data_IF_913647306320
#
_entry.id   IF_913647306320
#
_cell.length_a   1.000
_cell.length_b   1.000
_cell.length_c   1.000
_cell.angle_alpha   90.00
_cell.angle_beta   90.00
_cell.angle_gamma   90.00
#
_symmetry.space_group_name_H-M   'P 1'
#
loop_
_entity.id
_entity.type
_entity.pdbx_description
1 polymer ?
#
# COMPACT_ATOMS: atom_id res chain seq x y z
N UNK A 1 -28.19 -17.62 -6.38
CA UNK A 1 -27.09 -17.59 -5.24
C UNK A 1 -27.65 -17.20 -4.23
N UNK A 2 -27.42 -17.55 -3.02
CA UNK A 2 -27.75 -17.27 -1.76
C UNK A 2 -26.58 -16.11 -1.29
N UNK A 3 -26.52 -15.01 -1.46
CA UNK A 3 -25.61 -14.02 -0.75
C UNK A 3 -25.69 -14.19 0.59
N UNK A 4 -24.59 -15.00 1.41
CA UNK A 4 -24.19 -15.49 2.48
C UNK A 4 -24.54 -14.10 3.22
N UNK A 5 -25.48 -13.98 4.30
CA UNK A 5 -26.03 -12.57 5.11
C UNK A 5 -24.74 -12.12 5.66
N UNK A 6 -24.75 -10.54 5.52
CA UNK A 6 -23.28 -10.34 6.00
C UNK A 6 -23.50 -10.81 7.54
N UNK A 7 -21.92 -11.38 8.00
CA UNK A 7 -22.22 -11.97 9.66
C UNK A 7 -22.68 -10.92 10.37
N UNK A 8 -23.53 -11.09 11.29
CA UNK A 8 -24.05 -10.08 12.19
C UNK A 8 -22.83 -9.41 12.89
N UNK A 9 -22.98 -8.22 12.15
CA UNK A 9 -21.99 -7.58 12.04
C UNK A 9 -21.64 -6.89 13.57
N UNK A 10 -20.75 -7.55 14.85
CA UNK A 10 -20.40 -6.41 15.70
C UNK A 10 -19.80 -4.89 14.64
N UNK A 11 -19.92 -4.05 15.70
CA UNK A 11 -19.41 -2.72 15.38
C UNK A 11 -17.65 -2.77 15.48
N UNK A 12 -16.80 -3.80 16.44
CA UNK A 12 -15.43 -4.11 15.87
C UNK A 12 -15.33 -5.50 14.58
N UNK A 13 -16.72 -6.08 14.04
CA UNK A 13 -16.14 -7.53 13.49
C UNK A 13 -15.40 -6.10 11.95
N UNK A 14 -14.24 -6.76 11.61
CA UNK A 14 -13.10 -6.27 10.63
C UNK A 14 -13.27 -6.81 9.04
N UNK A 15 -14.41 -7.61 9.17
CA UNK A 15 -14.53 -8.01 8.00
C UNK A 15 -16.27 -7.45 7.13
N UNK A 16 -16.20 -6.53 7.38
CA UNK A 16 -17.73 -5.81 6.49
C UNK A 16 -18.32 -6.42 5.10
N UNK A 17 -17.36 -6.90 4.44
CA UNK A 17 -17.06 -7.81 3.04
C UNK A 17 -17.13 -9.18 3.56
N UNK A 18 -17.58 -10.32 2.77
CA UNK A 18 -16.69 -11.60 2.40
C UNK A 18 -15.52 -10.86 1.17
N UNK A 19 -14.24 -10.58 1.19
CA UNK A 19 -13.49 -10.82 0.40
C UNK A 19 -13.23 -11.59 -1.06
N UNK A 20 -13.28 -12.78 -0.43
CA UNK A 20 -13.31 -13.93 -1.39
C UNK A 20 -14.51 -13.51 -2.55
N UNK A 21 -15.98 -13.15 -1.96
CA UNK A 21 -16.90 -13.37 -2.88
C UNK A 21 -16.87 -11.98 -3.53
N UNK A 22 -16.27 -11.24 -3.12
CA UNK A 22 -15.99 -9.46 -3.70
C UNK A 22 -14.94 -9.52 -5.10
N UNK A 23 -13.83 -10.62 -4.81
CA UNK A 23 -12.92 -11.17 -5.72
C UNK A 23 -13.51 -11.79 -6.86
N UNK A 24 -13.71 -12.43 -6.49
CA UNK A 24 -14.21 -13.49 -7.57
C UNK A 24 -15.63 -13.18 -8.20
N UNK A 25 -16.50 -12.84 -7.54
CA UNK A 25 -18.07 -12.34 -8.29
C UNK A 25 -18.21 -10.80 -8.65
N UNK A 26 -17.46 -9.56 -8.11
CA UNK A 26 -17.15 -8.84 -8.44
C UNK A 26 -16.15 -8.52 -9.45
N UNK A 27 -15.06 -8.27 -9.11
CA UNK A 27 -13.89 -7.76 -9.27
C UNK A 27 -13.87 -8.80 -10.94
N UNK A 28 -14.09 -10.08 -10.66
CA UNK A 28 -13.47 -11.26 -11.92
C UNK A 28 -14.74 -10.85 -12.45
N UNK A 29 -15.72 -10.10 -12.82
CA UNK A 29 -16.87 -10.03 -13.54
C UNK A 29 -16.37 -8.58 -13.81
N UNK A 30 -15.85 -7.84 -13.88
CA UNK A 30 -15.27 -6.28 -14.26
C UNK A 30 -13.97 -7.05 -14.94
N UNK A 31 -13.20 -7.54 -14.89
CA UNK A 31 -11.85 -8.36 -15.50
C UNK A 31 -12.10 -9.30 -16.83
N UNK A 32 -12.87 -10.25 -16.66
CA UNK A 32 -13.72 -11.16 -18.25
C UNK A 32 -14.58 -10.11 -18.91
N UNK A 33 -14.86 -8.86 -18.49
CA UNK A 33 -15.64 -7.80 -19.42
C UNK A 33 -17.17 -8.18 -18.98
N UNK A 34 -17.86 -8.64 -18.35
CA UNK A 34 -19.37 -9.03 -18.20
C UNK A 34 -19.91 -8.38 -16.76
N UNK A 35 -19.13 -7.78 -16.49
CA UNK A 35 -19.38 -6.80 -15.35
C UNK A 35 -21.14 -5.85 -15.43
N UNK A 36 -21.25 -5.57 -16.52
CA UNK A 36 -22.81 -4.82 -17.32
C UNK A 36 -23.65 -5.41 -17.51
N UNK A 37 -23.69 -6.83 -17.44
CA UNK A 37 -24.31 -8.21 -18.13
C UNK A 37 -24.50 -9.60 -17.04
N UNK A 38 -23.52 -9.54 -16.15
CA UNK A 38 -23.77 -10.59 -15.55
C UNK A 38 -23.68 -10.18 -13.64
N UNK A 39 -23.31 -9.23 -13.72
CA UNK A 39 -23.64 -8.32 -12.14
C UNK A 39 -25.03 -8.38 -11.63
N UNK A 40 -25.78 -9.09 -10.27
CA UNK A 40 -26.54 -8.76 -9.85
C UNK A 40 -26.51 -7.24 -8.84
N UNK A 41 -27.93 -6.29 -8.92
CA UNK A 41 -27.96 -5.49 -7.55
C UNK A 41 -28.59 -6.18 -6.49
N UNK A 42 -27.39 -6.32 -5.81
CA UNK A 42 -27.01 -6.78 -4.38
C UNK A 42 -27.04 -5.81 -3.51
N UNK A 43 -26.80 -6.27 -2.26
CA UNK A 43 -27.03 -5.58 -0.53
C UNK A 43 -25.40 -4.49 -0.68
N UNK A 44 -24.33 -5.40 -1.54
CA UNK A 44 -23.16 -4.27 -1.55
C UNK A 44 -23.53 -3.24 -2.67
N UNK A 45 -23.58 -3.70 -4.20
CA UNK A 45 -24.02 -2.67 -5.03
C UNK A 45 -24.94 -1.59 -4.56
N UNK A 46 -25.75 -1.98 -3.90
CA UNK A 46 -27.45 -0.71 -3.63
C UNK A 46 -26.59 0.22 -2.73
N UNK A 47 -25.45 -0.81 -2.12
CA UNK A 47 -24.88 0.50 -0.85
C UNK A 47 -23.66 1.44 -1.41
N UNK A 48 -23.28 1.62 -2.39
CA UNK A 48 -22.37 1.65 -3.44
C UNK A 48 -21.09 1.79 -2.71
N UNK A 49 -21.01 0.39 -2.06
CA UNK A 49 -19.58 0.01 -1.24
C UNK A 49 -18.80 -0.63 -1.76
N UNK A 50 -17.45 0.02 -1.46
CA UNK A 50 -15.98 -0.65 -1.85
C UNK A 50 -15.22 -1.45 -1.12
N UNK A 51 -15.01 -2.29 -0.55
CA UNK A 51 -14.07 -2.63 0.56
C UNK A 51 -13.23 -2.52 0.61
N UNK A 52 -12.49 -1.76 1.57
CA UNK A 52 -10.78 -1.39 1.66
C UNK A 52 -9.97 -1.96 1.18
N UNK A 53 -8.98 -1.71 0.55
CA UNK A 53 -8.21 -2.18 0.24
C UNK A 53 -7.65 -3.23 -0.65
N UNK A 54 -8.93 -3.33 -1.84
CA UNK A 54 -9.24 -4.03 -2.93
C UNK A 54 -8.99 -3.54 -4.16
N UNK A 55 -8.00 -2.24 -4.20
CA UNK A 55 -6.54 -1.83 -4.98
C UNK A 55 -5.35 -2.89 -4.86
N UNK A 56 -5.45 -3.75 -4.42
CA UNK A 56 -4.31 -4.87 -3.82
C UNK A 56 -4.80 -5.64 -4.87
N UNK A 57 -5.92 -5.94 -5.64
CA UNK A 57 -6.64 -7.31 -6.24
C UNK A 57 -6.15 -6.60 -7.87
N UNK A 58 -6.25 -5.07 -7.75
CA UNK A 58 -6.30 -5.04 -9.53
C UNK A 58 -4.50 -4.41 -10.26
N UNK A 59 -4.54 -5.20 -11.05
CA UNK A 59 -3.20 -5.54 -11.64
C UNK A 59 -2.57 -4.16 -13.04
N UNK A 60 -1.65 -3.93 -12.91
CA UNK A 60 -1.06 -2.85 -13.61
C UNK A 60 0.19 -3.17 -14.32
N UNK A 61 0.70 -4.25 -14.44
CA UNK A 61 1.66 -5.29 -15.09
C UNK A 61 1.50 -4.80 -16.48
N UNK A 62 0.39 -4.05 -16.81
CA UNK A 62 0.15 -4.15 -18.77
C UNK A 62 0.87 -2.54 -18.89
N UNK A 63 1.05 -1.79 -17.85
CA UNK A 63 0.75 -0.44 -18.30
C UNK A 63 2.02 0.08 -18.40
N UNK A 64 3.49 -0.53 -18.02
CA UNK A 64 4.85 -0.09 -18.17
C UNK A 64 5.65 -1.01 -18.84
N UNK A 65 5.97 -0.72 -19.82
CA UNK A 65 7.16 -1.57 -20.58
C UNK A 65 8.80 -2.05 -19.90
N UNK A 66 9.30 -1.12 -18.81
CA UNK A 66 9.85 -1.10 -17.81
C UNK A 66 9.40 -1.14 -16.25
N UNK A 67 10.69 -1.57 -15.48
CA UNK A 67 10.63 -2.01 -14.16
C UNK A 67 12.00 -1.36 -13.49
N UNK A 68 12.00 -1.10 -12.44
CA UNK A 68 12.73 -0.78 -11.55
C UNK A 68 13.79 -2.32 -11.23
N UNK A 69 14.88 -2.40 -11.04
CA UNK A 69 16.03 -3.59 -11.22
C UNK A 69 16.49 -2.70 -9.61
N UNK A 70 16.78 -3.69 -8.92
CA UNK A 70 17.53 -3.28 -7.22
C UNK A 70 18.74 -4.04 -7.82
N UNK A 71 20.01 -3.06 -7.37
CA UNK A 71 21.26 -3.01 -7.47
C UNK A 71 21.43 -2.95 -6.10
N UNK A 72 21.62 -4.35 -4.91
CA UNK A 72 22.33 -4.17 -3.64
C UNK A 72 23.53 -3.71 -3.28
N UNK A 73 24.82 -3.82 -3.49
CA UNK A 73 25.82 -3.52 -3.05
C UNK A 73 25.67 -1.54 -3.43
N UNK A 74 25.16 -1.37 -3.91
CA UNK A 74 25.16 0.55 -4.27
C UNK A 74 24.03 0.80 -3.02
N UNK A 75 22.96 0.01 -1.96
CA UNK A 75 22.11 0.33 -1.79
C UNK A 75 22.46 1.23 -0.29
N UNK A 76 22.09 1.98 0.18
CA UNK A 76 22.37 2.46 1.80
C UNK A 76 21.33 2.35 2.61
N UNK A 77 19.93 1.99 2.41
CA UNK A 77 18.90 1.48 3.05
C UNK A 77 18.11 3.09 3.58
N UNK A 78 18.26 4.00 2.52
CA UNK A 78 17.74 5.15 2.87
C UNK A 78 15.98 5.50 3.13
N UNK A 79 15.31 4.39 2.25
CA UNK A 79 14.02 4.21 1.99
C UNK A 79 13.48 5.43 1.04
N UNK A 80 14.28 6.15 0.24
CA UNK A 80 13.98 6.96 -0.33
C UNK A 80 13.16 7.17 -1.38
N UNK A 81 13.55 5.69 -2.14
CA UNK A 81 12.52 5.11 -3.32
C UNK A 81 11.04 4.73 -2.82
N UNK A 82 11.14 3.86 -1.44
CA UNK A 82 9.81 3.43 -1.06
C UNK A 82 8.74 4.39 -0.59
N UNK A 83 9.70 5.94 -0.62
CA UNK A 83 8.83 7.03 0.50
C UNK A 83 8.21 7.92 -0.87
N UNK A 84 8.66 7.79 -1.99
CA UNK A 84 8.34 8.59 -3.56
C UNK A 84 7.78 7.80 -4.03
N UNK A 85 7.69 6.46 -4.13
CA UNK A 85 6.76 5.48 -5.10
C UNK A 85 4.93 6.09 -4.71
N UNK A 86 4.16 6.44 -5.76
CA UNK A 86 2.97 6.89 -5.22
C UNK A 86 2.17 5.31 -5.25
N UNK A 87 2.46 4.56 -6.04
CA UNK A 87 1.55 3.07 -5.84
C UNK A 87 1.82 1.81 -4.84
N UNK A 88 2.79 2.37 -4.20
CA UNK A 88 3.36 1.23 -3.13
C UNK A 88 3.70 -0.02 -3.57
N UNK A 89 4.44 0.43 -4.93
CA UNK A 89 4.79 -0.45 -5.63
C UNK A 89 6.12 -1.18 -5.66
N UNK A 90 7.05 -0.33 -4.66
CA UNK A 90 8.30 -0.92 -3.84
C UNK A 90 8.19 -0.57 -2.70
N UNK A 91 8.23 -1.85 -1.68
CA UNK A 91 8.58 -1.71 -0.32
C UNK A 91 10.41 -2.15 0.15
N UNK A 92 10.23 -1.66 1.23
CA UNK A 92 11.76 -2.11 1.96
C UNK A 92 11.19 -2.82 3.13
N UNK A 93 12.52 -3.83 3.48
CA UNK A 93 12.42 -4.71 4.16
C UNK A 93 13.34 -4.93 5.21
N UNK A 94 13.59 -4.85 6.79
CA UNK A 94 14.78 -5.37 7.70
C UNK A 94 13.69 -6.24 8.29
N UNK A 95 14.70 -7.48 8.11
CA UNK A 95 14.89 -8.87 8.97
C UNK A 95 16.17 -9.47 9.57
N UNK A 96 15.79 -10.26 10.50
CA UNK A 96 17.50 -10.83 11.27
C UNK A 96 18.06 -11.08 10.39
N UNK A 97 19.35 -11.67 10.43
CA UNK A 97 20.02 -12.77 10.00
C UNK A 97 19.54 -14.45 9.85
N UNK A 98 18.84 -15.12 11.10
CA UNK A 98 18.04 -15.91 11.22
C UNK A 98 16.93 -15.81 10.44
N UNK A 99 16.37 -15.08 10.38
CA UNK A 99 14.85 -14.99 9.69
C UNK A 99 14.77 -15.02 7.77
N UNK A 100 16.11 -14.26 7.51
CA UNK A 100 16.23 -14.82 6.04
C UNK A 100 16.98 -16.07 6.05
N UNK A 101 17.43 -16.76 6.99
CA UNK A 101 18.23 -18.13 6.79
C UNK A 101 17.69 -18.76 6.89
N UNK A 102 16.16 -18.79 7.70
CA UNK A 102 15.00 -19.85 7.88
C UNK A 102 14.16 -20.10 6.39
N UNK A 103 13.51 -18.55 5.96
CA UNK A 103 13.44 -18.15 4.80
C UNK A 103 13.35 -18.67 3.77
N UNK A 104 15.14 -18.66 3.57
CA UNK A 104 15.63 -19.52 2.32
C UNK A 104 15.92 -20.86 2.50
N UNK A 105 15.43 -21.71 3.72
CA UNK A 105 15.79 -23.13 3.65
C UNK A 105 14.80 -23.86 2.72
N UNK A 106 13.58 -23.24 2.23
CA UNK A 106 12.74 -23.62 0.92
C UNK A 106 13.26 -23.55 -0.23
N UNK A 107 14.04 -22.92 -0.50
CA UNK A 107 14.85 -22.80 -2.13
C UNK A 107 16.15 -23.70 -2.33
N UNK A 108 16.20 -24.12 -3.62
CA UNK A 108 17.25 -24.78 -4.68
C UNK A 108 18.60 -23.53 -3.90
N UNK A 109 19.58 -24.80 -4.16
CA UNK A 109 20.94 -23.85 -3.75
C UNK A 109 21.24 -22.44 -4.00
N UNK A 110 21.05 -22.52 -5.97
CA UNK A 110 20.97 -21.17 -6.71
C UNK A 110 20.06 -19.98 -6.48
N UNK A 111 18.81 -19.90 -6.11
CA UNK A 111 18.24 -19.63 -5.71
C UNK A 111 17.97 -18.76 -4.56
N UNK A 112 18.79 -19.91 -3.59
CA UNK A 112 18.60 -19.37 -2.38
C UNK A 112 20.38 -18.41 -2.02
N UNK A 113 21.14 -18.35 -2.92
CA UNK A 113 21.77 -17.29 -3.13
C UNK A 113 21.54 -16.49 -3.79
N UNK A 114 20.59 -16.18 -4.78
CA UNK A 114 20.75 -14.93 -5.63
C UNK A 114 19.98 -14.24 -4.64
N UNK A 115 18.46 -14.93 -4.00
CA UNK A 115 17.66 -14.40 -3.21
C UNK A 115 18.50 -13.72 -1.64
N UNK A 116 19.40 -14.24 -1.40
CA UNK A 116 20.33 -14.28 -0.05
C UNK A 116 21.16 -12.29 -0.58
N UNK A 117 21.39 -12.64 -1.90
CA UNK A 117 22.34 -11.15 -2.21
C UNK A 117 21.20 -10.03 -2.58
N UNK A 118 20.16 -9.85 -2.23
CA UNK A 118 19.10 -8.81 -2.57
C UNK A 118 18.91 -8.52 -0.88
N UNK A 119 19.68 -9.21 0.12
CA UNK A 119 19.15 -8.59 1.33
C UNK A 119 20.76 -7.86 1.88
N UNK A 120 21.00 -6.97 1.30
CA UNK A 120 22.56 -6.42 1.62
C UNK A 120 22.69 -6.00 2.82
N UNK A 121 24.22 -5.83 3.98
CA UNK A 121 24.27 -5.50 4.98
C UNK A 121 24.50 -4.57 4.89
N UNK A 122 23.28 -3.65 5.17
CA UNK A 122 23.63 -1.96 4.96
C UNK A 122 24.00 -0.89 6.10
N UNK A 123 25.20 -0.85 6.06
CA UNK A 123 25.97 0.76 7.38
C UNK A 123 24.75 0.83 8.19
N UNK A 124 23.38 1.32 7.92
CA UNK A 124 22.41 1.82 9.03
C UNK A 124 21.73 0.72 9.82
N UNK A 125 21.44 -0.44 9.03
CA UNK A 125 20.42 -1.78 9.73
C UNK A 125 21.82 -2.76 10.12
N UNK A 126 23.13 -2.40 9.75
CA UNK A 126 23.96 -3.46 10.39
C UNK A 126 25.11 -2.90 11.11
N UNK A 127 25.52 -2.02 10.28
CA UNK A 127 27.27 -1.82 11.39
C UNK A 127 26.63 -0.91 12.24
N UNK A 128 26.21 0.29 12.02
CA UNK A 128 25.63 1.04 13.32
C UNK A 128 24.70 0.65 14.16
N UNK A 129 24.09 -0.77 14.31
CA UNK A 129 23.36 -1.54 15.38
C UNK A 129 24.69 -2.81 15.65
N UNK A 130 25.68 -3.49 15.12
CA UNK A 130 26.31 -3.86 16.21
C UNK A 130 27.37 -3.23 16.60
N UNK A 131 27.86 -2.17 16.40
CA UNK A 131 28.76 -0.98 17.06
C UNK A 131 27.81 -0.71 18.20
N UNK A 132 26.75 -0.46 18.43
CA UNK A 132 25.46 -0.02 19.18
C UNK A 132 25.35 -1.39 20.38
N UNK A 133 25.55 -2.22 20.57
CA UNK A 133 25.20 -3.75 20.37
C UNK A 133 23.65 -4.48 20.37
N UNK A 134 23.36 -3.99 19.27
CA UNK A 134 21.64 -4.16 19.31
C UNK A 134 21.89 -5.17 18.65
N UNK A 135 20.75 -5.47 17.96
CA UNK A 135 20.45 -6.85 16.94
C UNK A 135 20.97 -6.83 15.72
N UNK A 136 21.91 -6.64 14.69
CA UNK A 136 22.07 -6.18 13.44
C UNK A 136 20.82 -6.68 12.34
N UNK A 137 20.69 -6.11 11.37
CA UNK A 137 19.26 -6.51 10.05
C UNK A 137 19.68 -6.46 9.12
N UNK A 138 19.49 -7.74 7.87
CA UNK A 138 19.44 -7.50 6.62
C UNK A 138 18.13 -6.98 6.06
N UNK A 139 18.49 -5.25 4.97
CA UNK A 139 18.02 -4.60 4.23
C UNK A 139 17.63 -4.81 2.70
N UNK A 140 16.10 -5.32 2.13
CA UNK A 140 15.74 -5.81 1.06
C UNK A 140 15.02 -4.24 0.78
N UNK A 141 14.86 -4.10 -0.45
CA UNK A 141 14.41 -3.53 -1.42
C UNK A 141 13.42 -4.07 -2.58
N UNK A 142 11.99 -4.56 -3.00
CA UNK A 142 11.48 -5.36 -3.05
C UNK A 142 10.11 -4.70 -4.11
N UNK A 143 9.98 -5.19 -5.64
CA UNK A 143 9.38 -4.01 -6.30
C UNK A 143 7.86 -5.55 -6.27
N UNK A 144 6.76 -4.70 -6.57
CA UNK A 144 5.23 -5.17 -6.47
C UNK A 144 5.11 -5.32 -7.98
N UNK A 145 5.38 -6.09 -9.06
CA UNK A 145 5.22 -5.53 -10.93
C UNK A 145 3.68 -5.57 -11.13
N UNK A 146 2.94 -6.27 -10.35
CA UNK A 146 1.33 -5.69 -10.49
C UNK A 146 1.15 -4.11 -10.21
N UNK A 147 1.86 -3.79 -9.52
CA UNK A 147 1.59 -2.33 -8.65
C UNK A 147 2.29 -1.41 -9.38
N UNK A 148 3.64 -1.60 -9.72
CA UNK A 148 4.55 -0.65 -10.77
C UNK A 148 4.03 0.02 -12.08
N UNK A 149 4.11 1.34 -12.19
CA UNK A 149 3.00 2.00 -12.95
C UNK A 149 4.50 2.42 -14.15
N UNK A 150 5.94 2.17 -14.20
CA UNK A 150 7.24 2.22 -14.18
C UNK A 150 7.39 3.92 -14.64
N UNK A 151 6.99 5.02 -13.62
CA UNK A 151 7.23 6.16 -13.38
C UNK A 151 8.80 6.62 -13.32
N UNK A 152 9.54 5.82 -12.66
CA UNK A 152 10.78 6.11 -12.55
C UNK A 152 11.45 6.74 -11.34
N UNK A 153 10.51 7.41 -10.95
CA UNK A 153 10.54 8.09 -9.42
C UNK A 153 11.19 7.30 -8.94
N UNK A 154 11.25 6.33 -8.13
CA UNK A 154 11.83 5.54 -7.40
C UNK A 154 13.96 5.67 -7.60
N UNK A 155 13.90 5.48 -9.61
CA UNK A 155 15.37 5.58 -9.95
C UNK A 155 15.91 7.07 -9.73
N UNK A 156 14.79 7.95 -10.06
CA UNK A 156 15.28 9.31 -10.01
C UNK A 156 15.73 10.00 -8.15
N UNK A 157 14.99 9.28 -7.58
CA UNK A 157 15.35 9.65 -6.01
C UNK A 157 16.54 9.06 -5.71
N UNK A 158 16.93 7.75 -6.09
CA UNK A 158 18.00 6.91 -5.83
C UNK A 158 19.39 8.03 -6.18
N UNK A 159 19.26 8.42 -7.48
CA UNK A 159 20.21 9.48 -8.21
C UNK A 159 21.45 8.99 -7.86
N UNK A 160 22.73 9.28 -6.85
CA UNK A 160 24.32 9.26 -7.29
C UNK A 160 24.16 7.94 -6.56
N UNK A 161 23.57 7.25 -5.94
CA UNK A 161 23.52 6.07 -5.12
C UNK A 161 23.77 4.90 -6.16
N UNK A 162 22.88 5.28 -7.45
CA UNK A 162 22.63 4.19 -8.14
C UNK A 162 22.34 2.44 -8.27
N UNK A 163 21.38 2.56 -6.75
CA UNK A 163 20.81 1.32 -6.70
C UNK A 163 19.44 0.71 -7.38
N UNK A 164 19.19 2.01 -7.97
CA UNK A 164 17.71 1.33 -9.03
C UNK A 164 18.14 1.65 -9.93
N UNK A 165 17.74 1.11 -10.73
CA UNK A 165 17.90 1.13 -12.65
C UNK A 165 16.81 0.86 -13.21
N UNK A 166 16.05 1.93 -14.32
CA UNK A 166 14.67 1.08 -14.95
C UNK A 166 15.61 -0.14 -16.46
N UNK A 167 14.79 -0.97 -16.00
CA UNK A 167 15.02 -2.09 -16.98
C UNK A 167 13.48 -2.57 -17.50
N UNK A 168 13.57 -2.86 -19.36
CA UNK A 168 12.54 -3.79 -19.54
C UNK A 168 12.13 -4.96 -19.17
N UNK A 169 10.87 -5.25 -18.73
CA UNK A 169 10.07 -6.29 -18.16
C UNK A 169 10.65 -7.56 -18.98
N UNK A 170 11.06 -7.22 -20.08
CA UNK A 170 10.84 -8.89 -20.87
C UNK A 170 12.93 -9.49 -20.62
N UNK A 171 13.38 -8.29 -19.76
CA UNK A 171 15.09 -8.91 -19.48
C UNK A 171 15.26 -9.76 -18.21
N UNK A 172 14.30 -9.53 -17.68
CA UNK A 172 13.95 -10.55 -16.28
C UNK A 172 13.12 -11.88 -16.52
N UNK A 173 11.65 -11.17 -17.26
CA UNK A 173 10.85 -12.10 -17.29
C UNK A 173 9.97 -11.83 -15.94
N UNK A 174 8.81 -11.42 -15.97
CA UNK A 174 7.62 -11.27 -15.15
C UNK A 174 7.61 -12.29 -14.48
N UNK A 175 7.70 -13.84 -14.53
CA UNK A 175 8.07 -14.62 -13.25
C UNK A 175 8.91 -14.46 -12.32
N UNK A 176 10.05 -13.76 -12.73
CA UNK A 176 11.32 -13.46 -11.55
C UNK A 176 10.53 -12.39 -11.06
N UNK A 177 10.26 -11.58 -11.61
CA UNK A 177 9.54 -10.06 -10.58
C UNK A 177 8.63 -11.14 -9.24
N UNK A 178 7.65 -11.47 -10.11
CA UNK A 178 6.64 -12.03 -9.02
C UNK A 178 7.35 -13.21 -7.79
N UNK A 179 8.31 -13.97 -8.00
CA UNK A 179 8.86 -14.21 -7.33
C UNK A 179 9.66 -14.44 -6.21
N UNK A 180 10.39 -13.09 -6.69
CA UNK A 180 10.75 -12.29 -5.77
C UNK A 180 9.86 -11.20 -4.85
N UNK A 181 8.55 -10.71 -5.25
CA UNK A 181 7.56 -10.42 -4.82
C UNK A 181 7.13 -10.97 -3.03
N UNK A 182 6.68 -12.17 -4.22
CA UNK A 182 6.17 -13.20 -3.14
C UNK A 182 7.29 -14.07 -2.20
N UNK A 183 8.86 -13.97 -2.17
CA UNK A 183 9.55 -14.28 -1.25
C UNK A 183 9.51 -13.03 0.05
N UNK A 184 9.65 -11.96 -0.75
CA UNK A 184 9.32 -11.12 0.54
C UNK A 184 8.24 -10.84 1.16
N UNK A 185 6.99 -11.10 0.63
CA UNK A 185 5.36 -11.42 1.47
C UNK A 185 5.52 -12.46 2.12
N UNK A 186 6.12 -13.33 1.77
CA UNK A 186 6.63 -14.90 3.06
C UNK A 186 7.32 -13.87 3.70
N UNK A 187 8.44 -12.95 4.53
CA UNK A 187 9.32 -12.73 5.28
C UNK A 187 8.76 -12.26 6.56
N UNK A 188 7.50 -12.02 6.48
CA UNK A 188 6.49 -11.16 7.76
C UNK A 188 7.39 -9.55 7.72
N UNK A 189 6.68 -8.92 8.96
CA UNK A 189 6.54 -7.65 8.74
C UNK A 189 8.41 -6.91 9.67
N UNK A 190 8.48 -6.40 9.40
CA UNK A 190 10.00 -5.66 9.85
C UNK A 190 9.85 -5.48 11.41
N UNK A 191 10.47 -6.27 12.51
CA UNK A 191 10.19 -5.77 13.75
C UNK A 191 10.62 -4.02 14.05
N UNK A 192 9.96 -3.75 15.11
CA UNK A 192 9.62 -2.42 15.79
C UNK A 192 11.19 -1.98 16.14
N UNK A 193 11.91 -2.97 16.68
CA UNK A 193 13.64 -2.30 17.31
C UNK A 193 14.24 -2.02 15.73
N UNK A 194 13.90 -2.26 14.71
CA UNK A 194 14.67 -1.01 13.40
C UNK A 194 14.12 -0.29 13.10
N UNK A 195 13.13 0.23 13.87
CA UNK A 195 12.23 1.33 13.07
C UNK A 195 12.68 2.58 14.16
N UNK A 196 12.69 3.69 13.24
CA UNK A 196 13.35 5.17 14.15
C UNK A 196 11.51 5.81 13.73
N UNK A 197 10.66 5.95 14.98
CA UNK A 197 9.57 6.36 15.02
C UNK A 197 9.46 7.87 14.55
N UNK A 198 10.89 9.00 14.55
CA UNK A 198 10.76 9.78 14.44
C UNK A 198 11.00 10.35 13.12
N UNK A 199 11.21 9.26 11.95
CA UNK A 199 11.18 9.18 10.06
C UNK A 199 10.62 7.90 10.02
N UNK A 200 9.51 9.39 9.26
CA UNK A 200 8.34 8.63 7.65
C UNK A 200 9.50 7.47 7.39
N UNK A 201 10.16 7.82 6.92
CA UNK A 201 10.79 6.30 5.87
C UNK A 201 11.36 5.36 6.55
N UNK A 202 11.06 5.10 8.08
CA UNK A 202 11.31 3.81 8.68
C UNK A 202 10.57 3.39 9.25
N UNK A 203 9.17 4.43 9.60
CA UNK A 203 7.49 4.34 9.38
C UNK A 203 7.76 3.03 8.38
N UNK A 204 7.50 3.53 7.12
CA UNK A 204 7.10 3.04 6.11
C UNK A 204 7.84 1.72 6.24
N UNK A 205 8.94 1.14 7.17
CA UNK A 205 9.18 -0.55 7.38
C UNK A 205 7.89 -0.81 7.53
N UNK A 206 7.36 -0.60 8.26
CA UNK A 206 6.00 -1.54 8.50
C UNK A 206 5.21 -1.61 8.12
N UNK A 207 5.16 -2.52 7.42
CA UNK A 207 3.71 -3.02 6.47
C UNK A 207 1.96 -2.57 6.73
N UNK A 208 2.11 -2.74 8.37
CA UNK A 208 0.83 -2.51 8.73
C UNK A 208 0.28 -0.87 9.01
N UNK A 209 1.82 -0.24 8.91
CA UNK A 209 1.46 0.98 8.97
C UNK A 209 0.68 1.59 7.64
N UNK A 210 1.20 1.22 6.70
CA UNK A 210 0.93 1.34 5.14
C UNK A 210 -0.63 1.28 4.59
N UNK A 211 -1.26 2.26 5.12
CA UNK A 211 -2.84 2.36 4.85
C UNK A 211 -3.25 2.62 3.89
N UNK A 212 -2.71 2.92 2.38
CA UNK A 212 -2.70 2.81 1.11
C UNK A 212 -1.65 1.32 0.51
N UNK A 213 -3.02 0.80 -0.22
CA UNK A 213 -2.27 -0.42 -0.78
C UNK A 213 -1.95 -0.25 -2.05
N UNK A 214 -1.91 0.65 -2.99
CA UNK A 214 -1.85 0.96 -4.19
C UNK A 214 -2.77 0.32 -5.33
N UNK A 215 -2.56 0.01 -6.48
CA UNK A 215 -3.94 -0.27 -7.29
C UNK A 215 -4.91 0.99 -7.43
N UNK A 216 -4.38 2.29 -6.77
CA UNK A 216 -5.03 3.58 -7.61
C UNK A 216 -4.73 4.14 -9.04
N UNK A 217 -6.17 4.14 -8.97
CA UNK A 217 -6.37 5.02 -10.84
C UNK A 217 -5.55 6.40 -10.99
N UNK A 218 -4.37 6.79 -9.84
CA UNK A 218 -3.04 7.96 -9.94
C UNK A 218 -2.44 8.10 -11.02
N UNK A 219 -2.42 8.81 -11.61
CA UNK A 219 -1.51 9.20 -13.02
C UNK A 219 0.22 8.41 -12.14
N UNK A 220 0.54 8.00 -12.93
CA UNK A 220 2.25 7.46 -12.49
C UNK A 220 3.07 8.88 -12.21
N UNK A 221 4.17 8.45 -11.01
CA UNK A 221 4.44 9.65 -10.51
C UNK A 221 3.85 10.67 -9.73
N UNK A 222 2.43 10.22 -9.45
CA UNK A 222 1.35 11.08 -8.76
C UNK A 222 2.42 11.75 -7.55
N UNK A 223 2.51 13.12 -7.73
CA UNK A 223 3.02 13.81 -6.19
C UNK A 223 2.28 13.74 -5.17
N UNK A 224 0.65 13.70 -5.25
CA UNK A 224 -0.18 13.43 -4.29
C UNK A 224 -0.60 12.49 -3.84
N UNK A 225 -0.48 11.29 -4.80
CA UNK A 225 -0.47 10.24 -3.96
C UNK A 225 0.58 9.79 -3.40
N UNK A 226 1.64 10.18 -3.89
CA UNK A 226 3.02 9.95 -2.67
C UNK A 226 2.76 10.80 -1.69
N UNK A 227 2.13 12.44 -1.14
CA UNK A 227 1.91 12.87 -0.04
C UNK A 227 1.06 12.19 0.99
N UNK A 228 -0.23 11.70 -0.04
CA UNK A 228 -1.65 11.00 1.01
C UNK A 228 -0.51 9.80 1.63
N UNK A 229 0.06 9.03 0.73
CA UNK A 229 0.35 7.94 1.17
C UNK A 229 1.65 8.47 2.53
N UNK A 230 2.47 9.07 2.59
CA UNK A 230 3.02 9.47 3.61
C UNK A 230 2.83 10.14 4.65
N UNK A 231 1.54 10.83 5.00
CA UNK A 231 0.39 11.19 5.56
C UNK A 231 -0.13 10.06 6.26
N UNK A 232 -0.76 8.83 4.96
CA UNK A 232 -1.41 7.59 5.80
C UNK A 232 -0.72 6.58 6.52
N UNK A 233 1.06 6.61 6.63
CA UNK A 233 1.66 5.55 6.84
C UNK A 233 1.73 6.08 8.31
N UNK A 234 1.97 7.76 8.36
CA UNK A 234 1.80 7.95 9.92
C UNK A 234 0.84 7.84 10.83
N UNK A 235 -0.12 8.07 10.19
CA UNK A 235 -1.46 8.18 10.63
C UNK A 235 -2.13 6.57 11.21
N UNK A 236 -1.48 5.33 10.35
CA UNK A 236 -1.35 4.24 10.69
C UNK A 236 -0.33 3.61 11.72
N UNK A 237 0.85 4.18 11.44
CA UNK A 237 1.52 3.87 12.75
C UNK A 237 1.39 4.43 13.96
N UNK A 238 0.56 5.99 14.27
CA UNK A 238 0.49 6.70 15.48
C UNK A 238 -0.62 5.76 15.74
N UNK A 239 -1.55 5.20 14.82
CA UNK A 239 -2.68 4.97 15.32
C UNK A 239 -3.52 3.87 14.99
N UNK A 240 -2.97 3.32 14.34
CA UNK A 240 -4.14 1.80 13.86
C UNK A 240 -4.99 1.87 12.46
N UNK A 241 -5.15 1.21 11.68
CA UNK A 241 -6.13 1.28 11.17
C UNK A 241 -7.37 1.29 10.82
N UNK A 242 -7.92 0.51 12.72
CA UNK A 242 -9.38 0.59 13.23
C UNK A 242 -9.33 2.06 14.30
N UNK A 243 -8.41 2.84 13.98
CA UNK A 243 -8.90 3.98 14.06
C UNK A 243 -8.65 5.70 13.55
N UNK A 244 -9.11 5.19 12.40
CA UNK A 244 -8.64 6.42 11.27
C UNK A 244 -9.78 6.24 10.59
N UNK A 245 -9.94 7.07 9.21
CA UNK A 245 -11.46 7.18 8.66
C UNK A 245 -10.49 8.45 7.33
N UNK A 246 -11.40 8.37 6.27
CA UNK A 246 -11.35 9.33 5.52
C UNK A 246 -12.56 9.97 4.93
N UNK A 247 -12.90 10.95 4.96
CA UNK A 247 -13.79 11.76 4.07
C UNK A 247 -13.62 12.33 3.17
N UNK A 248 -13.37 12.18 1.66
CA UNK A 248 -13.25 12.82 0.62
C UNK A 248 -13.91 13.84 0.21
N UNK A 249 -13.46 14.78 -0.49
CA UNK A 249 -14.19 16.25 -1.14
C UNK A 249 -13.56 15.78 -2.78
N UNK A 250 -13.94 16.08 -4.02
CA UNK A 250 -14.17 15.61 -5.22
C UNK A 250 -12.65 16.42 -5.69
N UNK A 251 -11.43 15.93 -6.14
CA UNK A 251 -10.98 16.37 -6.58
C UNK A 251 -10.04 14.57 -7.50
N UNK A 252 -8.80 14.66 -7.47
CA UNK A 252 -7.60 13.52 -8.08
C UNK A 252 -8.13 12.53 -6.94
N UNK A 253 -8.23 13.00 -6.03
CA UNK A 253 -8.02 11.98 -4.51
C UNK A 253 -9.41 10.98 -4.85
N UNK A 254 -11.05 11.60 -5.59
CA UNK A 254 -11.52 10.74 -5.41
C UNK A 254 -11.55 9.63 -6.75
N UNK A 255 -10.90 10.41 -8.34
CA UNK A 255 -11.08 9.02 -9.34
C UNK A 255 -10.15 8.44 -8.74
N UNK A 256 -8.77 8.39 -8.51
CA UNK A 256 -7.69 7.17 -8.03
C UNK A 256 -8.20 6.25 -6.11
N UNK A 257 -9.31 6.89 -5.81
CA UNK A 257 -9.58 6.64 -4.29
C UNK A 257 -11.27 5.61 -4.85
N UNK A 258 -11.55 5.92 -5.60
CA UNK A 258 -13.10 5.40 -6.18
C UNK A 258 -12.85 4.87 -7.66
N UNK A 259 -12.13 4.33 -7.83
CA UNK A 259 -11.93 3.53 -8.95
C UNK A 259 -12.78 2.30 -9.14
N UNK A 260 -14.24 1.99 -8.98
CA UNK A 260 -14.39 0.69 -8.64
C UNK A 260 -14.26 -0.18 -10.16
N UNK A 261 -14.29 -1.74 -9.79
CA UNK A 261 -14.34 -1.85 -7.94
C UNK A 261 -13.30 -1.80 -7.16
N UNK A 262 -12.22 -0.97 -7.29
CA UNK A 262 -11.09 -0.55 -6.44
C UNK A 262 -10.58 0.50 -5.54
N UNK A 263 -10.71 0.12 -4.47
CA UNK A 263 -10.42 0.85 -3.57
C UNK A 263 -8.80 0.36 -2.68
N UNK A 264 -7.90 1.83 -3.02
CA UNK A 264 -6.42 1.73 -2.15
C UNK A 264 -6.20 1.75 -0.76
N UNK A 265 -7.42 2.76 -0.20
CA UNK A 265 -7.38 2.51 0.93
C UNK A 265 -7.52 1.73 2.17
N UNK A 266 -6.83 1.12 3.05
CA UNK A 266 -7.13 0.09 4.10
C UNK A 266 -7.88 0.60 5.14
N UNK A 267 -8.67 1.62 5.22
CA UNK A 267 -9.59 2.00 6.17
C UNK A 267 -10.54 2.84 5.16
N UNK A 268 -11.55 3.19 6.46
CA UNK A 268 -12.88 3.49 5.76
C UNK A 268 -13.00 4.62 5.36
N UNK A 269 -13.61 4.61 4.07
CA UNK A 269 -12.93 6.01 2.87
C UNK A 269 -14.37 6.21 2.52
N UNK A 270 -15.28 7.07 3.25
CA UNK A 270 -15.92 7.63 2.11
C UNK A 270 -16.12 9.04 1.20
N UNK A 271 -16.21 9.43 -0.09
CA UNK A 271 -16.66 10.66 -0.56
C UNK A 271 -17.63 11.37 -0.93
N UNK A 272 -17.63 12.58 -0.94
CA UNK A 272 -18.82 13.33 -1.32
C UNK A 272 -18.32 14.39 -2.38
N UNK A 273 -19.44 15.45 -2.66
CA UNK A 273 -19.43 16.09 -3.88
C UNK A 273 -18.85 17.36 -3.23
N UNK A 274 -17.55 18.03 -3.68
CA UNK A 274 -16.83 19.47 -3.51
C UNK A 274 -16.71 19.84 -1.99
N UNK A 275 -17.73 20.83 -1.66
CA UNK A 275 -18.14 21.48 -0.47
C UNK A 275 -18.52 20.91 0.64
N UNK A 276 -19.30 19.61 0.37
CA UNK A 276 -20.02 19.00 1.24
C UNK A 276 -19.02 17.60 1.63
N UNK A 277 -17.73 17.62 1.67
CA UNK A 277 -16.97 16.81 2.64
C UNK A 277 -16.76 17.27 3.79
N UNK A 278 -16.69 18.46 4.51
CA UNK A 278 -16.15 19.04 5.44
C UNK A 278 -17.21 18.77 6.19
N UNK A 279 -18.10 19.65 5.76
CA UNK A 279 -19.75 19.41 6.73
C UNK A 279 -20.18 17.40 6.97
N UNK A 280 -19.77 16.76 6.01
CA UNK A 280 -20.20 15.51 5.96
C UNK A 280 -19.37 15.16 7.21
N UNK A 281 -17.90 15.28 7.21
CA UNK A 281 -17.54 14.86 8.20
C UNK A 281 -17.50 15.42 9.70
N UNK A 282 -18.09 16.48 9.66
CA UNK A 282 -18.83 17.29 11.07
C UNK A 282 -19.82 16.31 11.48
N UNK A 283 -20.64 15.79 10.39
CA UNK A 283 -21.80 14.91 10.72
C UNK A 283 -21.36 13.80 11.55
N UNK A 284 -20.12 12.96 10.80
CA UNK A 284 -19.40 11.71 11.31
C UNK A 284 -18.59 12.27 12.27
N UNK A 285 -18.17 13.28 12.46
CA UNK A 285 -17.43 13.79 13.77
C UNK A 285 -18.74 13.31 15.08
N UNK A 286 -19.54 14.39 14.87
CA UNK A 286 -20.75 14.54 16.04
C UNK A 286 -21.05 13.07 16.21
N UNK A 287 -21.39 12.31 15.05
CA UNK A 287 -22.04 10.31 15.59
C UNK A 287 -20.66 10.17 16.56
N UNK A 288 -19.88 9.73 15.86
CA UNK A 288 -18.67 9.38 16.56
C UNK A 288 -18.19 9.80 17.99
N UNK A 289 -18.57 10.80 18.42
CA UNK A 289 -18.62 11.29 19.80
C UNK A 289 -19.28 10.93 20.35
N UNK A 290 -20.55 10.55 20.09
CA UNK A 290 -22.12 10.65 20.28
C UNK A 290 -21.95 9.55 21.11
N UNK A 291 -20.97 8.13 20.78
CA UNK A 291 -21.02 7.01 20.43
C UNK A 291 -19.70 6.38 21.23
N UNK A 292 -18.71 7.48 21.88
CA UNK A 292 -17.78 7.40 22.08
C UNK A 292 -16.44 6.73 21.78
N UNK A 293 -16.32 7.04 20.37
CA UNK A 293 -14.77 7.18 19.57
C UNK A 293 -14.22 8.49 19.39
N UNK A 294 -14.46 9.59 20.77
CA UNK A 294 -13.81 10.65 20.26
C UNK A 294 -12.06 10.44 20.56
N UNK A 295 -11.18 9.17 20.15
CA UNK A 295 -9.87 8.84 19.97
C UNK A 295 -10.14 8.55 18.53
N UNK A 296 -10.73 8.39 17.76
CA UNK A 296 -10.82 7.84 16.46
C UNK A 296 -10.06 9.10 15.45
N UNK A 297 -9.41 8.69 14.83
CA UNK A 297 -9.09 10.20 13.60
C UNK A 297 -9.80 9.87 12.10
N UNK A 298 -10.44 11.13 12.06
CA UNK A 298 -10.94 11.68 10.87
C UNK A 298 -10.30 12.82 10.31
N UNK A 299 -9.99 12.05 8.89
CA UNK A 299 -9.30 12.64 8.04
C UNK A 299 -10.09 13.46 6.84
N UNK A 300 -10.30 14.88 6.61
CA UNK A 300 -11.21 15.26 5.42
C UNK A 300 -10.12 15.81 4.64
N UNK A 301 -10.13 15.23 3.36
CA UNK A 301 -9.02 15.59 2.19
C UNK A 301 -9.69 15.82 1.18
N UNK A 302 -9.63 16.82 -0.17
CA UNK A 302 -10.33 17.31 -0.83
C UNK A 302 -9.12 17.87 -2.31
N UNK A 303 -9.79 17.75 -3.60
CA UNK A 303 -9.22 18.59 -4.06
C UNK A 303 -9.49 20.24 -4.02
N UNK A 304 -8.54 21.12 -4.29
CA UNK A 304 -8.11 22.46 -4.23
C UNK A 304 -9.66 23.09 -4.60
N UNK A 305 -10.39 22.71 -5.55
CA UNK A 305 -11.67 23.68 -5.41
C UNK A 305 -12.38 23.38 -4.59
N UNK A 306 -12.85 22.20 -4.15
CA UNK A 306 -13.63 21.79 -2.67
C UNK A 306 -13.23 21.97 -1.48
N UNK A 307 -11.61 22.13 -1.12
CA UNK A 307 -10.98 22.83 -0.22
C UNK A 307 -10.86 24.12 0.01
N UNK A 308 -10.72 25.04 -0.96
CA UNK A 308 -10.20 26.42 -0.95
C UNK A 308 -11.13 27.33 -1.72
N UNK A 309 -12.18 27.33 -2.63
CA UNK A 309 -12.60 27.75 -3.68
C UNK A 309 -13.95 27.73 -3.25
N UNK A 310 -14.86 26.25 -2.96
CA UNK A 310 -15.91 26.10 -3.03
C UNK A 310 -16.81 25.67 -1.38
N UNK A 311 -17.20 26.61 -0.80
CA UNK A 311 -18.18 26.57 0.36
C UNK A 311 -17.27 25.92 1.66
N UNK A 312 -15.87 26.78 1.46
CA UNK A 312 -15.00 26.68 2.46
C UNK A 312 -15.28 28.19 3.61
#
# INVERSE_FOLDING_TARGET
>A
MTIKPARNLSAHDKDFFDIEDFESRIVGSYNEGHASTSLEADKVHARSLIPAGTGKLRDFSYIADEIPEFLPDNCVGCMDCVTMCPDTAILGKVISEDTLQEGLLGLDSNSSEDMEKLWPKVRKYWDNREKKGQKPGRFGIFIDPSKCKGCAECVDVCGSKNALGMIPKAKMGEEVHQNLWDFYQSMGDTDQDYVNEKSVMDIMLREKSLLYAGGAGSCAGCGEATALRMMAAVLGYDHGAENAAIVNSTGCSTVYGSTYPYNPWKIPWTNSLFENGPTDAMGVRTRWDQIGWEDKKLWVIGGDGAMYDIGF
#
